data_IF_103177503082
#
_entry.id   IF_103177503082
#
_cell.length_a   1.000
_cell.length_b   1.000
_cell.length_c   1.000
_cell.angle_alpha   90.00
_cell.angle_beta   90.00
_cell.angle_gamma   90.00
#
_symmetry.space_group_name_H-M   'P 1'
#
loop_
_entity.id
_entity.type
_entity.pdbx_description
1 polymer ?
#
# COMPACT_ATOMS: atom_id res chain seq x y z
N UNK A 1 -61.14 -36.31 -84.15
CA UNK A 1 -62.27 -35.84 -83.14
C UNK A 1 -61.80 -34.63 -82.20
N UNK A 2 -61.72 -33.34 -82.56
CA UNK A 2 -62.04 -32.15 -81.79
C UNK A 2 -60.52 -32.03 -80.71
N UNK A 3 -59.79 -31.14 -81.01
CA UNK A 3 -59.61 -30.18 -81.13
C UNK A 3 -59.53 -29.39 -79.63
N UNK A 4 -58.81 -28.66 -79.17
CA UNK A 4 -58.73 -27.28 -79.01
C UNK A 4 -57.49 -26.61 -78.23
N UNK A 5 -55.95 -26.09 -78.46
CA UNK A 5 -55.67 -24.86 -77.98
C UNK A 5 -56.05 -24.20 -76.91
N UNK A 6 -55.18 -23.54 -75.75
CA UNK A 6 -54.99 -22.65 -75.76
C UNK A 6 -53.89 -22.16 -74.93
N UNK A 7 -53.15 -21.27 -75.39
CA UNK A 7 -52.01 -20.72 -74.86
C UNK A 7 -52.48 -20.04 -73.73
N UNK A 8 -51.74 -19.98 -72.68
CA UNK A 8 -51.78 -18.70 -71.46
C UNK A 8 -50.58 -18.14 -71.58
N UNK A 9 -50.41 -17.18 -71.48
CA UNK A 9 -49.19 -16.12 -71.27
C UNK A 9 -48.67 -16.41 -70.14
N UNK A 10 -46.78 -16.24 -69.90
CA UNK A 10 -46.37 -15.97 -68.60
C UNK A 10 -46.28 -14.30 -68.29
N UNK A 11 -46.70 -14.18 -67.32
CA UNK A 11 -46.86 -13.12 -66.65
C UNK A 11 -45.34 -13.45 -65.78
N UNK A 12 -44.30 -12.35 -66.19
CA UNK A 12 -43.30 -12.24 -65.56
C UNK A 12 -43.45 -11.52 -64.04
N UNK A 13 -43.64 -12.07 -62.59
CA UNK A 13 -43.48 -11.27 -61.31
C UNK A 13 -42.02 -11.53 -60.85
N UNK A 14 -41.73 -10.10 -61.08
CA UNK A 14 -40.79 -10.16 -60.83
C UNK A 14 -40.84 -9.44 -59.42
N UNK A 15 -40.13 -10.72 -58.15
CA UNK A 15 -40.11 -10.63 -57.39
C UNK A 15 -38.84 -10.17 -56.17
N UNK A 16 -38.89 -8.70 -56.60
CA UNK A 16 -37.38 -8.08 -55.50
C UNK A 16 -37.40 -8.79 -54.39
N UNK A 17 -36.36 -9.60 -53.89
CA UNK A 17 -35.26 -9.71 -52.78
C UNK A 17 -35.10 -8.63 -52.09
N UNK A 18 -35.77 -7.95 -51.65
CA UNK A 18 -35.12 -7.23 -50.79
C UNK A 18 -34.27 -7.34 -49.69
N UNK A 19 -32.74 -7.44 -49.76
CA UNK A 19 -31.76 -8.25 -48.78
C UNK A 19 -31.38 -7.27 -47.53
N UNK A 20 -32.00 -7.14 -46.66
CA UNK A 20 -31.67 -6.68 -45.15
C UNK A 20 -30.41 -7.12 -44.97
N UNK A 21 -29.62 -6.50 -45.49
CA UNK A 21 -28.25 -6.58 -44.86
C UNK A 21 -28.16 -5.93 -43.38
N UNK A 22 -28.66 -6.86 -42.00
CA UNK A 22 -28.14 -7.09 -41.12
C UNK A 22 -27.33 -6.35 -40.88
N UNK A 23 -26.59 -5.18 -40.27
CA UNK A 23 -25.59 -4.35 -39.73
C UNK A 23 -25.58 -4.80 -38.61
N UNK A 24 -24.75 -6.27 -38.03
CA UNK A 24 -24.82 -6.50 -36.49
C UNK A 24 -23.59 -5.71 -36.69
N UNK A 25 -23.69 -4.65 -35.49
CA UNK A 25 -23.01 -3.43 -35.24
C UNK A 25 -22.43 -5.10 -34.05
N UNK A 26 -21.11 -5.55 -34.58
CA UNK A 26 -20.28 -5.59 -33.08
C UNK A 26 -19.62 -4.21 -32.52
N UNK A 27 -20.34 -4.54 -31.72
CA UNK A 27 -19.40 -3.71 -30.37
C UNK A 27 -19.03 -4.42 -29.71
N UNK A 28 -17.62 -4.14 -30.28
CA UNK A 28 -16.11 -4.72 -29.75
C UNK A 28 -16.40 -3.85 -28.59
N UNK A 29 -16.50 -4.60 -27.23
CA UNK A 29 -16.04 -4.19 -26.15
C UNK A 29 -14.93 -3.74 -25.98
N UNK A 30 -14.60 -2.86 -25.82
CA UNK A 30 -13.24 -2.46 -25.47
C UNK A 30 -12.78 -3.08 -24.35
N UNK A 31 -11.96 -3.95 -24.38
CA UNK A 31 -11.28 -4.83 -23.26
C UNK A 31 -10.83 -3.65 -22.18
N UNK A 32 -11.33 -3.12 -21.18
CA UNK A 32 -10.96 -2.21 -20.43
C UNK A 32 -9.35 -2.32 -19.90
N UNK A 33 -8.51 -1.41 -20.60
CA UNK A 33 -7.21 -1.19 -20.81
C UNK A 33 -6.68 -1.40 -18.86
N UNK A 34 -6.71 -2.25 -17.94
CA UNK A 34 -5.60 -2.17 -16.65
C UNK A 34 -3.90 -2.11 -16.90
N UNK A 35 -3.40 -0.97 -16.22
CA UNK A 35 -2.15 -1.08 -15.94
C UNK A 35 -2.04 -1.25 -14.64
N UNK A 36 -0.89 -1.63 -13.82
CA UNK A 36 -0.70 -1.82 -12.63
C UNK A 36 0.62 -0.84 -12.69
N UNK A 37 0.90 -0.02 -11.64
CA UNK A 37 2.07 0.62 -11.42
C UNK A 37 2.35 0.45 -9.95
N UNK A 38 3.90 0.04 -9.97
CA UNK A 38 4.36 0.50 -8.51
C UNK A 38 5.00 1.66 -8.25
N UNK A 39 5.29 2.47 -7.66
CA UNK A 39 5.35 3.64 -7.38
C UNK A 39 6.26 3.77 -5.58
N UNK A 40 7.78 3.97 -6.21
CA UNK A 40 8.44 3.94 -5.12
C UNK A 40 8.66 5.43 -4.52
N UNK A 41 8.58 5.93 -3.69
CA UNK A 41 9.34 7.64 -3.24
C UNK A 41 11.00 7.06 -2.47
N UNK A 42 11.91 7.93 -3.12
CA UNK A 42 13.23 7.87 -2.88
C UNK A 42 13.70 9.08 -2.20
N UNK A 43 14.74 9.25 -1.50
CA UNK A 43 15.10 8.28 -0.47
C UNK A 43 14.18 7.62 0.79
N UNK A 44 14.49 6.62 0.34
CA UNK A 44 13.23 5.53 1.12
C UNK A 44 13.59 4.93 2.07
N UNK A 45 15.08 4.67 2.24
CA UNK A 45 15.68 4.52 3.71
C UNK A 45 16.69 5.12 3.59
N UNK A 46 16.51 5.68 4.95
CA UNK A 46 17.11 6.76 5.60
C UNK A 46 17.39 7.79 4.39
N UNK A 47 18.59 8.94 4.68
CA UNK A 47 19.11 9.51 3.66
C UNK A 47 19.66 8.92 2.12
N UNK A 48 19.73 8.20 2.31
CA UNK A 48 20.76 7.22 1.61
C UNK A 48 20.39 6.78 -0.19
N UNK A 49 20.95 8.12 -0.51
CA UNK A 49 20.92 8.14 -2.41
C UNK A 49 21.25 7.23 -2.60
N UNK A 50 22.39 6.33 -2.89
CA UNK A 50 22.80 5.15 -3.61
C UNK A 50 21.66 3.76 -3.56
N UNK A 51 20.42 4.10 -3.01
CA UNK A 51 19.31 3.58 -3.09
C UNK A 51 18.16 3.70 -4.07
N UNK A 52 18.63 4.40 -5.33
CA UNK A 52 17.41 4.64 -5.99
C UNK A 52 17.10 6.42 -5.98
N UNK A 53 18.34 7.02 -5.34
CA UNK A 53 18.54 8.81 -5.97
C UNK A 53 16.86 9.48 -5.22
N UNK A 54 16.86 10.37 -5.87
CA UNK A 54 15.81 11.31 -5.03
C UNK A 54 14.83 11.46 -6.07
N UNK A 55 13.17 11.51 -5.90
CA UNK A 55 12.23 11.76 -6.44
C UNK A 55 11.03 10.21 -6.32
N UNK A 56 10.34 9.99 -6.95
CA UNK A 56 9.04 9.03 -7.09
C UNK A 56 9.02 8.65 -8.45
N UNK A 57 9.64 6.83 -8.28
CA UNK A 57 10.01 6.24 -9.24
C UNK A 57 8.75 5.18 -9.45
N UNK A 58 8.61 4.99 -10.68
CA UNK A 58 7.22 4.62 -11.40
C UNK A 58 7.51 3.08 -12.35
N UNK A 59 7.26 1.93 -11.38
CA UNK A 59 7.73 1.04 -12.63
C UNK A 59 6.31 0.70 -12.91
N UNK A 60 6.62 -0.39 -14.23
CA UNK A 60 5.46 -1.44 -14.96
C UNK A 60 5.56 -2.58 -14.42
N UNK A 61 4.38 -3.10 -13.52
CA UNK A 61 4.48 -4.43 -13.11
C UNK A 61 3.99 -5.45 -13.77
N UNK A 62 3.07 -5.29 -15.34
CA UNK A 62 2.77 -5.85 -15.96
C UNK A 62 3.92 -6.95 -17.03
N UNK A 63 4.80 -5.08 -17.16
CA UNK A 63 6.14 -5.36 -17.91
C UNK A 63 7.30 -6.13 -17.14
N UNK A 64 7.11 -7.02 -16.10
CA UNK A 64 7.81 -7.22 -15.36
C UNK A 64 8.57 -6.90 -14.42
N UNK A 65 8.04 -5.11 -13.87
CA UNK A 65 8.47 -4.36 -12.92
C UNK A 65 9.60 -3.43 -13.72
N UNK A 66 9.33 -3.28 -15.16
CA UNK A 66 10.53 -2.58 -15.99
C UNK A 66 10.13 -0.94 -15.31
N UNK A 67 11.01 -0.16 -15.44
CA UNK A 67 10.97 1.24 -14.94
C UNK A 67 10.43 2.40 -16.09
N UNK A 68 9.43 2.78 -15.71
CA UNK A 68 8.62 3.76 -16.25
C UNK A 68 9.27 5.20 -16.81
N UNK A 69 9.41 5.87 -15.53
CA UNK A 69 9.81 7.17 -15.05
C UNK A 69 10.13 7.53 -13.93
N UNK A 70 10.63 8.83 -13.27
CA UNK A 70 10.91 9.59 -12.10
C UNK A 70 10.24 10.60 -12.08
N UNK A 71 9.38 11.00 -11.27
CA UNK A 71 8.92 11.92 -10.94
C UNK A 71 9.54 12.99 -10.32
N UNK A 72 10.17 14.16 -10.24
CA UNK A 72 10.30 14.69 -9.41
C UNK A 72 10.00 15.44 -7.91
N UNK A 73 10.59 15.41 -7.09
CA UNK A 73 9.70 15.48 -5.78
C UNK A 73 10.61 16.71 -5.45
N UNK A 74 9.98 17.61 -4.33
CA UNK A 74 10.63 18.75 -4.02
C UNK A 74 11.25 18.25 -2.28
N UNK A 75 10.80 18.26 -1.45
CA UNK A 75 10.83 17.29 -0.55
C UNK A 75 12.62 17.61 -0.24
N UNK A 76 12.89 19.09 0.10
CA UNK A 76 14.53 19.48 0.12
C UNK A 76 14.35 20.04 1.38
N UNK A 77 15.42 19.57 2.03
CA UNK A 77 16.34 20.49 3.32
C UNK A 77 16.35 22.28 2.98
N UNK A 78 16.88 23.26 3.65
CA UNK A 78 17.24 24.10 3.23
C UNK A 78 18.10 24.45 2.50
N UNK A 79 19.13 23.64 2.75
CA UNK A 79 20.64 23.06 2.00
C UNK A 79 20.24 22.97 0.66
N UNK A 80 18.94 22.37 -0.25
CA UNK A 80 18.71 21.83 -1.15
C UNK A 80 19.26 20.41 -1.12
N UNK A 81 19.41 19.64 -0.50
CA UNK A 81 19.55 18.16 -0.36
C UNK A 81 18.40 17.26 0.18
N UNK A 82 18.26 16.26 -0.61
CA UNK A 82 16.70 15.46 -0.19
C UNK A 82 16.70 15.13 1.04
N UNK A 83 15.03 15.18 1.41
CA UNK A 83 15.10 14.43 2.78
C UNK A 83 14.44 13.26 2.82
N UNK A 84 14.63 12.57 4.02
CA UNK A 84 14.30 11.32 3.67
C UNK A 84 13.32 11.46 3.61
N UNK A 85 12.47 10.18 2.60
CA UNK A 85 10.87 10.04 2.75
C UNK A 85 10.29 9.52 3.82
N UNK A 86 9.50 9.00 4.59
CA UNK A 86 8.58 8.86 6.04
C UNK A 86 7.92 8.15 5.53
N UNK A 87 6.92 8.52 4.76
CA UNK A 87 5.57 7.46 4.14
C UNK A 87 5.35 8.21 2.98
N UNK A 88 4.31 7.39 1.87
CA UNK A 88 3.60 7.03 0.89
C UNK A 88 2.23 6.35 1.13
N UNK A 89 0.93 7.31 0.59
CA UNK A 89 0.17 6.65 0.73
C UNK A 89 -0.86 7.59 -1.31
N UNK A 90 -1.69 6.90 -1.38
CA UNK A 90 -2.19 7.52 -3.00
C UNK A 90 -4.08 7.10 -2.30
N UNK A 91 -4.60 7.46 -3.30
CA UNK A 91 -6.30 6.94 -3.75
C UNK A 91 -6.44 7.43 -5.16
N UNK A 92 -6.76 5.95 -6.11
CA UNK A 92 -7.69 6.40 -6.84
C UNK A 92 -8.39 6.67 -7.19
N UNK A 93 -9.59 6.88 -6.64
CA UNK A 93 -11.01 8.03 -7.00
C UNK A 93 -10.28 9.36 -6.56
N UNK A 94 -9.58 9.68 -5.96
CA UNK A 94 -8.59 11.40 -6.09
C UNK A 94 -8.21 11.98 -6.76
N UNK A 95 -7.15 10.28 -7.28
CA UNK A 95 -6.06 10.64 -8.24
C UNK A 95 -5.04 10.99 -7.84
N UNK A 96 -4.75 10.71 -6.40
CA UNK A 96 -3.75 11.44 -5.73
C UNK A 96 -2.73 10.57 -5.42
N UNK A 97 -1.55 11.15 -5.12
CA UNK A 97 -0.06 10.57 -4.28
C UNK A 97 0.54 11.56 -3.59
N UNK A 98 0.33 11.24 -2.13
CA UNK A 98 0.74 12.09 -1.08
C UNK A 98 2.37 11.29 -0.44
N UNK A 99 3.17 12.22 -0.26
CA UNK A 99 4.24 11.50 0.07
C UNK A 99 5.55 12.68 1.25
N UNK A 100 4.90 12.42 2.75
CA UNK A 100 5.85 12.63 3.67
C UNK A 100 7.55 12.30 3.92
N UNK A 101 8.13 13.76 3.71
CA UNK A 101 9.45 13.45 4.35
C UNK A 101 9.50 13.82 6.04
N UNK A 102 10.45 14.29 6.72
CA UNK A 102 10.79 14.46 7.64
C UNK A 102 10.59 15.72 8.31
N UNK A 103 10.33 16.96 7.36
CA UNK A 103 9.12 18.33 7.35
C UNK A 103 8.38 18.36 6.27
N UNK A 104 7.92 17.42 5.60
CA UNK A 104 6.84 18.10 4.67
C UNK A 104 5.88 17.15 4.10
N UNK A 105 4.64 17.13 3.82
CA UNK A 105 3.84 16.51 3.14
C UNK A 105 3.66 17.30 1.84
N UNK A 106 4.03 16.45 1.07
CA UNK A 106 3.20 16.61 -0.41
C UNK A 106 2.09 15.39 -1.02
N UNK A 107 1.25 16.61 -2.82
CA UNK A 107 0.45 16.05 -2.88
C UNK A 107 0.60 16.21 -4.34
N UNK A 108 1.14 15.22 -5.03
CA UNK A 108 1.25 15.01 -6.69
C UNK A 108 -0.37 14.72 -7.22
N UNK A 109 -0.64 14.99 -8.35
CA UNK A 109 -1.80 14.81 -9.42
C UNK A 109 -0.97 13.39 -10.04
N UNK A 110 -1.76 11.90 -10.14
CA UNK A 110 -1.37 10.57 -10.52
C UNK A 110 -1.59 10.89 -11.86
N UNK A 111 -2.56 11.27 -12.37
CA UNK A 111 -2.71 11.66 -13.79
C UNK A 111 -1.88 12.55 -14.50
N UNK A 112 -1.02 13.25 -14.62
CA UNK A 112 0.06 14.52 -14.63
C UNK A 112 0.52 14.67 -14.37
N UNK A 113 1.04 13.77 -13.14
CA UNK A 113 2.60 13.85 -11.96
C UNK A 113 2.55 15.43 -11.80
N UNK A 114 2.09 16.32 -11.32
CA UNK A 114 1.93 17.56 -11.51
C UNK A 114 2.07 17.77 -9.61
N UNK A 115 3.10 18.63 -9.36
CA UNK A 115 2.88 18.86 -7.98
C UNK A 115 1.67 19.61 -7.59
N UNK A 116 0.97 19.56 -6.56
CA UNK A 116 -0.58 20.49 -6.32
C UNK A 116 0.06 21.24 -4.98
N UNK A 117 0.35 20.50 -4.30
CA UNK A 117 1.24 21.37 -3.45
C UNK A 117 2.34 20.86 -2.25
N UNK A 118 2.67 21.41 -1.35
CA UNK A 118 3.72 20.88 -0.48
C UNK A 118 3.19 21.69 0.69
N UNK A 119 2.93 21.60 1.80
CA UNK A 119 3.40 22.04 3.17
C UNK A 119 4.36 21.66 3.90
N UNK A 120 4.92 22.44 5.00
CA UNK A 120 5.63 21.72 6.16
C UNK A 120 4.51 22.08 7.41
N UNK A 121 4.66 20.81 8.25
CA UNK A 121 4.10 20.41 9.50
C UNK A 121 5.03 20.81 10.90
N UNK A 122 4.41 21.14 11.80
CA UNK A 122 5.05 21.68 13.13
C UNK A 122 5.10 20.12 13.69
N UNK A 123 6.63 20.09 14.25
CA UNK A 123 6.76 18.93 14.47
C UNK A 123 7.09 17.60 13.48
N UNK A 124 7.60 18.33 12.11
CA UNK A 124 8.01 17.40 11.48
C UNK A 124 6.46 16.23 10.93
N UNK A 125 7.39 15.37 10.01
CA UNK A 125 6.34 14.39 9.47
C UNK A 125 6.68 13.27 9.70
N UNK A 126 5.66 11.99 9.97
CA UNK A 126 6.64 10.67 9.45
C UNK A 126 5.40 10.04 8.65
N UNK A 127 4.99 8.35 8.83
CA UNK A 127 4.70 7.78 7.61
C UNK A 127 3.05 7.85 8.63
N UNK A 128 1.97 8.14 8.10
CA UNK A 128 0.83 9.15 7.24
C UNK A 128 0.34 7.33 6.61
N UNK A 129 -0.97 7.74 6.87
CA UNK A 129 -2.59 6.76 6.21
C UNK A 129 -3.25 7.86 6.16
N UNK A 130 -4.31 7.65 4.75
CA UNK A 130 -5.44 8.20 4.81
C UNK A 130 -6.56 7.67 4.48
N UNK A 131 -7.85 8.26 4.84
CA UNK A 131 -9.28 7.68 4.53
C UNK A 131 -9.05 7.08 3.56
N UNK A 132 -10.15 5.96 3.22
CA UNK A 132 -10.59 5.22 1.78
C UNK A 132 -11.34 6.47 0.84
N UNK A 133 -12.12 7.24 1.78
CA UNK A 133 -12.85 8.07 0.66
C UNK A 133 -11.81 9.21 0.18
N UNK A 134 -10.84 9.69 0.60
CA UNK A 134 -10.01 9.97 -0.02
C UNK A 134 -9.68 11.59 0.52
N UNK A 135 -10.18 11.92 1.88
CA UNK A 135 -10.41 13.19 2.43
C UNK A 135 -9.42 13.74 3.29
N UNK A 136 -9.10 12.77 4.37
CA UNK A 136 -8.56 12.68 5.05
C UNK A 136 -6.83 12.35 5.30
N UNK A 137 -6.03 12.50 6.33
CA UNK A 137 -4.85 12.03 5.82
C UNK A 137 -4.30 12.16 7.84
N UNK A 138 -4.08 11.04 8.57
CA UNK A 138 -3.59 10.93 9.56
C UNK A 138 -2.20 11.47 9.68
N UNK A 139 -2.00 12.44 10.04
CA UNK A 139 -0.46 12.61 9.47
C UNK A 139 0.77 12.35 11.08
N UNK A 140 1.14 11.69 11.41
CA UNK A 140 2.28 11.92 12.60
C UNK A 140 3.40 12.64 12.77
N UNK A 141 3.37 13.61 13.55
CA UNK A 141 4.82 13.87 13.52
C UNK A 141 6.05 13.05 13.81
N UNK A 142 7.40 13.84 13.17
CA UNK A 142 8.27 13.05 13.78
C UNK A 142 8.71 12.55 15.16
N UNK A 143 8.25 11.38 15.38
CA UNK A 143 8.69 10.99 16.66
C UNK A 143 8.17 11.96 17.66
N UNK A 144 7.56 12.93 17.53
CA UNK A 144 6.85 14.03 18.46
C UNK A 144 5.22 13.49 19.01
N UNK A 145 5.11 14.54 19.93
CA UNK A 145 3.72 14.23 20.51
C UNK A 145 2.09 13.49 19.83
N UNK A 146 2.47 14.16 18.68
CA UNK A 146 1.05 14.57 17.55
C UNK A 146 0.78 13.88 16.79
N UNK A 147 -0.47 13.52 16.24
CA UNK A 147 -0.93 13.18 15.05
C UNK A 147 -1.50 14.45 14.17
N UNK A 148 -1.15 15.12 13.56
CA UNK A 148 -2.16 15.89 12.49
C UNK A 148 -3.05 15.39 11.70
N UNK A 149 -4.22 15.95 11.98
CA UNK A 149 -5.67 15.72 10.71
C UNK A 149 -5.63 16.58 9.88
N UNK A 150 -5.22 15.85 8.47
CA UNK A 150 -4.99 17.08 7.63
C UNK A 150 -6.25 17.05 6.76
N UNK A 151 -6.78 17.98 5.76
CA UNK A 151 -7.81 18.29 4.66
C UNK A 151 -6.66 17.49 3.63
N UNK A 152 -6.90 16.18 2.96
CA UNK A 152 -6.09 15.89 2.19
C UNK A 152 -6.56 16.93 0.55
N UNK A 153 -7.12 17.23 0.29
CA UNK A 153 -7.31 18.08 -1.23
C UNK A 153 -5.88 19.32 -0.34
N UNK A 154 -5.74 20.04 0.30
CA UNK A 154 -5.27 21.21 0.45
C UNK A 154 -3.89 21.20 1.59
N UNK A 155 -4.12 20.55 1.88
CA UNK A 155 -2.83 20.45 3.37
C UNK A 155 -3.12 20.51 4.77
N UNK A 156 -4.51 21.39 4.69
CA UNK A 156 -5.24 21.94 5.36
C UNK A 156 -5.26 21.22 7.21
N UNK A 157 -4.18 21.89 8.43
CA UNK A 157 -4.29 21.16 9.80
C UNK A 157 -5.94 21.56 10.14
N UNK A 158 -6.94 20.16 10.33
CA UNK A 158 -8.52 20.38 10.40
C UNK A 158 -8.15 20.11 12.42
N UNK A 159 -7.37 19.03 12.44
CA UNK A 159 -7.37 18.79 14.26
C UNK A 159 -6.23 18.46 14.42
N UNK A 160 -5.77 18.50 15.92
CA UNK A 160 -3.91 17.34 16.66
C UNK A 160 -5.19 16.47 17.72
N UNK A 161 -4.48 15.59 17.67
CA UNK A 161 -4.61 14.16 18.30
C UNK A 161 -3.41 13.95 19.27
N UNK A 162 -2.73 14.07 20.63
CA UNK A 162 -1.96 14.38 21.19
C UNK A 162 -1.65 13.12 22.28
N UNK A 163 -1.77 12.04 22.01
CA UNK A 163 -1.19 10.87 22.72
C UNK A 163 -0.14 10.48 23.40
N UNK A 164 1.13 11.58 23.36
CA UNK A 164 2.13 11.79 23.46
C UNK A 164 3.12 10.68 23.99
N UNK A 165 3.25 9.68 22.68
CA UNK A 165 3.43 8.18 22.66
C UNK A 165 4.96 7.85 21.82
N UNK A 166 4.91 9.47 21.09
CA UNK A 166 6.16 9.49 20.23
C UNK A 166 5.45 8.94 18.31
N UNK A 167 5.26 9.65 18.10
CA UNK A 167 4.01 9.30 16.56
C UNK A 167 5.34 8.80 16.01
N UNK A 168 4.79 8.17 14.91
CA UNK A 168 5.44 7.41 13.98
C UNK A 168 4.64 6.74 13.30
N UNK A 169 4.01 5.14 13.52
CA UNK A 169 3.17 4.60 11.97
C UNK A 169 1.64 4.68 12.34
N UNK A 170 0.85 5.03 11.02
CA UNK A 170 -0.75 5.43 11.24
C UNK A 170 -1.09 4.36 10.24
N UNK A 171 -2.53 3.76 10.54
CA UNK A 171 -3.09 3.13 9.55
C UNK A 171 -4.20 3.25 10.18
N UNK A 172 -5.10 3.79 8.85
CA UNK A 172 -6.68 4.37 9.12
C UNK A 172 -7.45 2.79 8.49
N UNK A 173 -8.39 2.48 9.22
CA UNK A 173 -8.80 1.22 8.48
C UNK A 173 -10.11 1.42 7.59
N UNK A 174 -10.14 0.15 6.87
CA UNK A 174 -11.11 0.41 5.85
C UNK A 174 -12.31 0.24 5.39
N UNK A 175 -13.09 0.60 6.88
CA UNK A 175 -14.54 0.93 6.73
C UNK A 175 -14.23 2.40 7.04
N UNK A 176 -13.56 2.97 7.11
CA UNK A 176 -13.56 4.56 7.54
C UNK A 176 -14.01 5.33 8.81
N UNK A 177 -13.72 4.25 9.63
CA UNK A 177 -14.63 4.88 11.02
C UNK A 177 -13.06 5.07 12.11
N UNK A 178 -12.09 4.28 12.14
CA UNK A 178 -10.81 4.51 13.42
C UNK A 178 -9.93 4.59 12.03
N UNK A 179 -8.87 5.34 12.90
CA UNK A 179 -7.51 5.56 13.20
C UNK A 179 -6.85 5.03 13.88
N UNK A 180 -5.60 4.15 13.41
CA UNK A 180 -4.98 3.48 14.63
C UNK A 180 -3.53 3.89 14.40
N UNK A 181 -2.57 4.84 15.88
CA UNK A 181 -2.03 5.09 15.87
C UNK A 181 -0.95 4.57 16.87
N UNK A 182 0.59 4.33 16.36
CA UNK A 182 1.20 3.62 17.14
C UNK A 182 2.93 4.88 17.15
N UNK A 183 3.04 5.01 18.57
CA UNK A 183 4.34 5.47 18.38
C UNK A 183 5.13 5.08 19.10
N UNK A 184 6.75 5.15 19.46
CA UNK A 184 7.92 4.41 19.29
C UNK A 184 8.21 4.49 21.01
N UNK A 185 7.37 5.09 21.74
CA UNK A 185 7.34 5.34 23.16
C UNK A 185 6.56 4.81 24.05
N UNK A 186 5.67 4.34 23.63
CA UNK A 186 4.00 3.52 24.04
C UNK A 186 4.60 1.94 23.78
N UNK A 187 3.86 1.17 24.90
CA UNK A 187 3.22 0.24 24.60
C UNK A 187 1.68 -0.35 24.43
N UNK A 188 1.01 1.02 23.55
CA UNK A 188 -0.03 1.10 23.65
C UNK A 188 -0.65 1.12 22.29
N UNK A 189 -1.25 0.89 21.47
CA UNK A 189 -1.58 1.36 20.34
C UNK A 189 -2.94 2.54 21.08
N UNK A 190 -3.22 3.60 20.28
CA UNK A 190 -4.17 4.59 20.41
C UNK A 190 -5.19 4.04 19.44
N UNK A 191 -6.28 4.62 19.42
CA UNK A 191 -7.43 4.11 18.43
C UNK A 191 -8.12 5.49 18.54
N UNK A 192 -7.94 6.49 17.10
CA UNK A 192 -8.93 7.87 16.91
C UNK A 192 -10.21 7.72 16.32
N UNK A 193 -11.41 8.10 16.28
CA UNK A 193 -12.45 8.21 15.55
C UNK A 193 -11.74 9.05 14.31
N UNK A 194 -12.65 8.67 13.06
CA UNK A 194 -12.12 9.41 12.16
C UNK A 194 -13.10 10.35 11.95
N UNK A 195 -14.26 10.74 12.37
CA UNK A 195 -15.14 11.66 12.18
C UNK A 195 -14.89 12.30 13.36
N UNK A 196 -14.65 12.07 14.72
CA UNK A 196 -14.52 12.82 15.97
C UNK A 196 -13.33 13.37 16.27
N UNK A 197 -12.06 12.88 15.40
CA UNK A 197 -10.61 13.35 15.27
C UNK A 197 -9.95 13.25 16.60
N UNK A 198 -10.42 12.79 17.27
CA UNK A 198 -10.24 12.31 18.65
C UNK A 198 -9.83 11.09 19.41
N UNK A 199 -8.67 11.20 20.26
CA UNK A 199 -8.38 9.71 20.39
C UNK A 199 -9.66 9.46 21.56
N UNK A 200 -9.83 8.00 21.41
CA UNK A 200 -11.22 7.32 22.38
C UNK A 200 -10.62 6.07 23.01
N UNK A 201 -10.00 5.21 22.45
CA UNK A 201 -9.51 3.89 23.43
C UNK A 201 -7.88 3.90 23.57
N UNK A 202 -7.68 2.87 24.06
CA UNK A 202 -6.04 2.02 23.49
C UNK A 202 -6.39 0.51 23.35
N UNK A 203 -5.35 0.21 22.65
CA UNK A 203 -5.09 -1.17 22.77
C UNK A 203 -3.84 -1.50 23.34
N UNK A 204 -3.76 -2.82 24.20
CA UNK A 204 -2.28 -3.17 25.40
C UNK A 204 -2.72 -3.32 26.61
N UNK A 205 -1.66 -3.24 27.44
CA UNK A 205 0.30 -3.08 26.72
C UNK A 205 0.60 -3.83 26.23
N UNK A 206 1.01 -3.72 25.10
CA UNK A 206 2.08 -4.79 24.44
C UNK A 206 3.23 -4.87 25.41
N UNK A 207 4.00 -5.88 25.26
CA UNK A 207 5.62 -6.20 25.92
C UNK A 207 6.51 -4.93 25.91
N UNK A 208 6.33 -4.01 25.32
CA UNK A 208 7.43 -2.95 25.00
C UNK A 208 6.70 -2.24 23.92
N UNK A 209 7.59 -1.03 23.84
CA UNK A 209 6.99 -0.10 23.17
C UNK A 209 6.84 -0.41 21.29
N UNK A 210 5.49 0.06 20.80
CA UNK A 210 5.50 -0.60 19.19
C UNK A 210 6.02 0.18 18.18
N UNK A 211 6.50 -0.92 17.20
CA UNK A 211 6.93 -0.87 16.09
C UNK A 211 5.87 -0.69 15.50
N UNK A 212 6.66 -0.76 14.01
CA UNK A 212 5.49 -1.25 12.46
C UNK A 212 4.07 -2.27 13.11
N UNK A 213 3.58 -2.07 12.78
CA UNK A 213 2.25 -2.82 12.61
C UNK A 213 1.31 -3.49 11.57
N UNK A 214 0.83 -4.21 11.57
CA UNK A 214 -0.63 -4.37 10.28
C UNK A 214 -1.85 -4.74 11.01
N UNK A 215 -2.82 -4.47 10.16
CA UNK A 215 -4.69 -5.13 10.62
C UNK A 215 -5.14 -5.59 9.95
N UNK A 216 -5.90 -6.99 10.27
CA UNK A 216 -6.81 -7.62 9.63
C UNK A 216 -8.43 -6.62 9.17
N UNK A 217 -8.76 -6.93 7.67
CA UNK A 217 -9.28 -5.97 6.94
C UNK A 217 -11.27 -5.87 7.50
N UNK A 218 -11.55 -6.64 8.33
CA UNK A 218 -12.76 -6.64 9.42
C UNK A 218 -12.28 -5.84 10.71
N UNK A 219 -10.58 -5.35 10.88
CA UNK A 219 -10.58 -4.59 12.10
C UNK A 219 -10.88 -5.08 13.80
N UNK A 220 -10.33 -6.51 13.51
CA UNK A 220 -10.65 -7.65 14.97
C UNK A 220 -9.61 -7.27 15.44
N UNK A 221 -8.08 -7.42 14.56
CA UNK A 221 -6.95 -8.11 15.06
C UNK A 221 -5.89 -6.95 14.20
N UNK A 222 -4.86 -6.61 15.06
CA UNK A 222 -4.02 -6.20 15.11
C UNK A 222 -2.75 -7.18 15.62
N UNK A 223 -1.09 -7.22 14.74
CA UNK A 223 -0.35 -7.48 14.34
C UNK A 223 0.81 -6.32 14.86
N UNK A 224 1.43 -6.60 16.03
CA UNK A 224 2.62 -5.53 16.10
C UNK A 224 3.89 -5.58 15.93
N UNK A 225 4.66 -5.20 16.03
CA UNK A 225 6.12 -5.48 16.05
C UNK A 225 6.26 -4.82 17.37
N UNK A 226 7.30 -5.20 18.11
CA UNK A 226 7.88 -4.80 19.19
C UNK A 226 9.00 -4.61 19.72
N UNK A 227 9.84 -3.62 20.03
CA UNK A 227 10.98 -3.56 20.78
C UNK A 227 11.71 -4.61 21.36
N UNK A 228 13.04 -5.53 21.10
CA UNK A 228 13.28 -6.55 21.74
C UNK A 228 13.12 -7.73 21.54
N UNK A 229 12.08 -7.80 20.04
CA UNK A 229 11.64 -9.07 19.80
C UNK A 229 11.65 -9.50 18.32
N UNK A 230 12.69 -10.76 18.43
CA UNK A 230 12.22 -11.07 16.79
C UNK A 230 11.13 -12.25 16.77
N UNK A 231 10.02 -11.65 15.69
CA UNK A 231 8.73 -11.92 16.11
C UNK A 231 7.65 -10.37 16.24
N UNK A 232 6.04 -11.04 16.78
CA UNK A 232 4.92 -9.75 16.73
C UNK A 232 4.44 -10.39 17.45
N UNK A 233 3.42 -9.59 18.36
CA UNK A 233 2.50 -10.07 19.04
C UNK A 233 1.11 -9.10 18.64
N UNK A 234 0.05 -10.51 18.70
CA UNK A 234 -1.01 -9.61 18.74
C UNK A 234 -2.17 -9.59 19.84
N UNK A 235 -3.15 -8.45 19.17
CA UNK A 235 -3.79 -7.65 20.15
C UNK A 235 -5.47 -8.10 19.17
N UNK A 236 -6.30 -7.87 20.18
CA UNK A 236 -7.27 -7.94 19.56
C UNK A 236 -7.94 -6.31 19.77
N UNK A 237 -8.46 -5.60 18.67
CA UNK A 237 -9.00 -4.29 18.39
C UNK A 237 -10.37 -4.15 19.26
N UNK A 238 -10.92 -4.98 19.63
CA UNK A 238 -12.42 -4.64 19.92
C UNK A 238 -12.25 -4.43 21.46
N UNK A 239 -11.60 -5.36 22.09
CA UNK A 239 -11.73 -5.80 23.47
C UNK A 239 -10.38 -4.91 24.69
N UNK A 240 -9.62 -4.34 23.20
CA UNK A 240 -8.39 -3.47 23.92
C UNK A 240 -6.92 -4.48 24.52
N UNK A 241 -7.34 -5.99 24.07
CA UNK A 241 -6.56 -7.06 24.96
C UNK A 241 -5.31 -7.07 24.20
N UNK A 242 -4.21 -7.18 24.76
CA UNK A 242 -3.24 -8.05 24.42
C UNK A 242 -3.38 -10.03 23.84
N UNK A 243 -3.41 -10.53 22.98
CA UNK A 243 -3.93 -11.66 22.97
C UNK A 243 -2.59 -12.89 23.32
N UNK A 244 -1.68 -11.97 22.39
CA UNK A 244 -0.52 -13.41 22.12
C UNK A 244 0.65 -13.08 21.63
N UNK A 245 2.08 -13.24 22.24
CA UNK A 245 3.18 -12.95 21.51
C UNK A 245 3.52 -14.13 20.12
N UNK A 246 3.68 -14.06 19.44
CA UNK A 246 4.93 -15.20 18.47
C UNK A 246 6.32 -14.72 18.33
N UNK A 247 7.20 -15.71 18.48
CA UNK A 247 8.48 -15.33 17.74
C UNK A 247 9.04 -16.71 17.13
N UNK A 248 9.60 -15.96 16.10
CA UNK A 248 10.23 -16.43 15.42
C UNK A 248 11.58 -17.59 15.66
N UNK A 249 11.13 -18.78 14.91
CA UNK A 249 11.70 -20.41 14.96
C UNK A 249 13.06 -20.86 13.97
N UNK A 250 14.24 -20.84 14.88
CA UNK A 250 15.64 -21.37 14.29
C UNK A 250 16.29 -20.12 13.25
N UNK A 251 16.40 -18.69 14.42
CA UNK A 251 16.86 -17.45 13.79
C UNK A 251 17.02 -16.93 15.25
N UNK A 252 18.45 -16.51 15.74
CA UNK A 252 18.92 -15.83 16.81
C UNK A 252 18.72 -14.54 16.60
N UNK A 253 17.98 -13.72 17.69
CA UNK A 253 18.33 -11.93 17.59
C UNK A 253 19.83 -11.58 17.50
N UNK A 254 20.08 -10.74 16.25
CA UNK A 254 21.08 -10.40 16.66
C UNK A 254 21.00 -8.83 16.49
N UNK A 255 22.42 -7.90 16.56
CA UNK A 255 22.39 -6.23 16.54
C UNK A 255 22.01 -5.80 15.70
N UNK A 256 20.73 -4.73 16.32
CA UNK A 256 20.33 -3.71 15.16
C UNK A 256 21.16 -2.97 14.49
N UNK A 257 21.22 -2.68 12.98
CA UNK A 257 21.77 -1.92 12.69
C UNK A 257 21.19 -0.92 11.89
N UNK A 258 20.02 -1.00 10.64
CA UNK A 258 19.72 0.01 10.19
C UNK A 258 18.20 0.46 10.57
N UNK A 259 17.81 -0.55 11.18
CA UNK A 259 16.35 -0.43 11.41
C UNK A 259 16.15 -0.41 12.86
N UNK A 260 15.28 0.17 13.77
CA UNK A 260 15.35 0.44 14.80
C UNK A 260 14.81 -1.08 15.88
N UNK A 261 14.44 -2.24 15.45
CA UNK A 261 13.68 -3.48 15.82
C UNK A 261 14.40 -4.14 15.52
N UNK A 262 14.40 -5.37 16.08
CA UNK A 262 14.69 -7.22 15.15
C UNK A 262 14.01 -7.15 13.81
N UNK A 263 12.54 -6.97 14.20
CA UNK A 263 11.38 -7.21 13.12
C UNK A 263 10.94 -5.89 13.13
N UNK A 264 11.88 -5.30 11.65
CA UNK A 264 10.76 -4.03 11.82
C UNK A 264 9.50 -3.82 10.65
N UNK A 265 9.69 -4.57 9.50
CA UNK A 265 8.62 -4.77 8.79
C UNK A 265 7.50 -5.92 8.93
N UNK A 266 6.64 -5.71 9.26
CA UNK A 266 5.46 -6.75 9.19
C UNK A 266 4.14 -6.51 7.53
N UNK A 267 3.45 -7.59 7.39
CA UNK A 267 2.42 -7.57 6.63
C UNK A 267 1.71 -8.34 6.72
N UNK A 268 0.38 -8.15 6.40
CA UNK A 268 -0.64 -9.31 6.47
C UNK A 268 -0.91 -9.93 4.59
N UNK A 269 -1.06 -10.52 4.74
CA UNK A 269 -1.77 -10.57 2.67
C UNK A 269 -2.97 -10.24 2.65
N UNK A 270 -3.51 -9.59 1.65
CA UNK A 270 -4.72 -9.04 1.18
C UNK A 270 -6.17 -10.07 1.97
N UNK A 271 -5.19 -11.50 1.22
CA UNK A 271 -6.63 -12.45 1.87
C UNK A 271 -6.42 -13.21 3.18
N UNK A 272 -5.36 -12.36 3.94
CA UNK A 272 -5.29 -12.48 5.10
C UNK A 272 -4.43 -14.70 5.96
N UNK A 273 -4.00 -14.70 4.68
CA UNK A 273 -4.02 -16.27 4.62
C UNK A 273 -2.72 -16.08 5.74
N UNK A 274 -1.62 -15.17 4.94
CA UNK A 274 0.03 -15.11 5.57
C UNK A 274 0.00 -13.65 6.45
N UNK A 275 1.27 -13.61 7.02
CA UNK A 275 2.01 -12.73 7.80
C UNK A 275 3.22 -12.78 7.35
N UNK A 276 3.48 -11.59 6.94
CA UNK A 276 5.14 -11.47 6.62
C UNK A 276 5.62 -10.98 7.45
N UNK A 277 6.97 -11.23 8.23
CA UNK A 277 7.93 -10.64 8.84
C UNK A 277 9.48 -10.10 8.61
N UNK A 278 10.00 -9.20 8.11
CA UNK A 278 11.05 -9.36 8.71
C UNK A 278 11.96 -9.25 9.28
N UNK A 279 13.32 -9.50 8.88
CA UNK A 279 14.35 -10.22 9.79
C UNK A 279 15.78 -9.20 9.71
N UNK A 280 15.85 -7.99 9.87
CA UNK A 280 17.12 -7.26 9.15
C UNK A 280 18.51 -8.20 9.38
N UNK A 281 18.53 -8.63 11.02
CA UNK A 281 20.10 -9.10 11.14
C UNK A 281 20.16 -10.60 10.50
N UNK A 282 19.05 -11.95 9.96
CA UNK A 282 19.57 -12.51 9.59
C UNK A 282 19.35 -12.41 7.75
N UNK A 283 18.53 -11.15 7.51
CA UNK A 283 18.62 -10.95 5.83
C UNK A 283 17.69 -11.65 5.56
N UNK A 284 16.48 -11.85 6.20
CA UNK A 284 15.12 -12.83 6.22
C UNK A 284 13.74 -12.27 6.13
N UNK A 285 12.80 -13.05 5.18
CA UNK A 285 11.27 -12.79 5.38
C UNK A 285 10.53 -14.02 6.23
N UNK A 286 10.11 -13.91 7.37
CA UNK A 286 9.69 -15.38 8.04
C UNK A 286 8.02 -15.09 7.11
N UNK A 287 7.17 -15.72 6.87
CA UNK A 287 6.21 -16.36 6.33
C UNK A 287 5.02 -17.27 7.74
N UNK A 288 4.01 -16.74 7.94
CA UNK A 288 3.56 -17.52 9.17
C UNK A 288 2.10 -17.67 8.38
N UNK A 289 1.51 -18.76 8.95
CA UNK A 289 -0.01 -19.44 8.26
C UNK A 289 -0.47 -18.35 9.19
N UNK A 290 -1.47 -17.81 8.68
CA UNK A 290 -2.38 -16.05 9.79
C UNK A 290 -3.91 -17.16 9.93
N UNK A 291 -3.95 -18.28 9.02
CA UNK A 291 -5.23 -18.72 9.76
C UNK A 291 -5.54 -19.64 10.56
N UNK A 292 -4.11 -20.16 11.11
CA UNK A 292 -4.20 -21.03 11.95
C UNK A 292 -4.07 -19.97 13.56
N UNK A 293 -4.18 -20.56 15.06
CA UNK A 293 -4.11 -19.66 16.18
C UNK A 293 -3.15 -20.79 17.10
N UNK A 294 -2.27 -21.04 17.42
CA UNK A 294 -1.02 -19.88 17.19
C UNK A 294 -0.92 -19.71 15.61
N UNK A 295 -0.18 -18.86 15.33
CA UNK A 295 0.12 -18.35 14.04
C UNK A 295 1.68 -19.36 13.80
N UNK A 296 1.56 -20.12 12.63
CA UNK A 296 3.08 -21.18 12.93
C UNK A 296 3.90 -20.46 11.21
N UNK A 297 5.51 -20.30 11.79
CA UNK A 297 5.94 -20.21 10.63
C UNK A 297 6.10 -21.08 9.74
N UNK A 298 5.98 -21.15 8.22
CA UNK A 298 5.63 -22.18 7.33
C UNK A 298 6.96 -22.01 6.30
N UNK A 299 7.80 -20.97 6.02
CA UNK A 299 8.87 -20.52 5.89
C UNK A 299 9.71 -19.35 5.62
N UNK A 300 10.86 -19.54 5.37
CA UNK A 300 11.92 -17.76 5.51
C UNK A 300 12.05 -18.26 4.29
N UNK A 301 12.43 -16.85 3.72
CA UNK A 301 13.02 -16.41 2.50
C UNK A 301 14.25 -15.13 2.84
N UNK A 302 15.54 -16.10 2.35
CA UNK A 302 16.59 -15.52 2.07
C UNK A 302 16.87 -14.25 1.28
N UNK A 303 17.23 -13.02 1.78
CA UNK A 303 17.09 -11.68 1.00
C UNK A 303 18.70 -11.38 0.59
N UNK A 304 18.96 -10.61 -0.11
CA UNK A 304 20.53 -9.83 -0.41
C UNK A 304 21.08 -8.59 0.38
N UNK A 305 20.23 -8.40 1.23
CA UNK A 305 20.39 -7.01 2.18
C UNK A 305 19.25 -7.06 3.54
N UNK A 306 19.45 -6.30 4.30
CA UNK A 306 18.66 -6.15 5.78
C UNK A 306 17.41 -5.71 5.02
N UNK A 307 16.15 -5.99 4.83
CA UNK A 307 14.79 -5.77 5.09
C UNK A 307 14.72 -5.35 6.38
N UNK A 308 13.91 -3.83 6.09
CA UNK A 308 13.25 -3.29 6.71
C UNK A 308 11.75 -2.92 6.62
N UNK A 309 10.87 -3.15 5.38
CA UNK A 309 9.66 -3.35 5.35
C UNK A 309 9.39 -4.38 4.62
N UNK A 310 7.69 -4.02 4.41
CA UNK A 310 6.84 -5.04 3.16
C UNK A 310 5.91 -4.65 2.99
N UNK A 311 5.48 -4.68 1.84
CA UNK A 311 4.33 -4.05 1.56
C UNK A 311 3.77 -5.19 0.10
N UNK A 312 2.78 -5.54 0.21
CA UNK A 312 1.89 -6.33 -0.77
C UNK A 312 1.25 -5.72 -2.16
N UNK A 313 1.48 -6.08 -3.49
CA UNK A 313 1.07 -5.72 -4.49
C UNK A 313 -1.00 -5.96 -3.67
N UNK A 314 -1.57 -5.27 -5.10
CA UNK A 314 -3.47 -5.06 -4.53
C UNK A 314 -3.77 -6.23 -4.57
N UNK A 315 -3.66 -7.42 -5.49
CA UNK A 315 -3.64 -8.68 -5.64
C UNK A 315 -3.18 -9.44 -4.97
N UNK A 316 -2.55 -8.84 -4.07
CA UNK A 316 -1.46 -10.60 -3.44
C UNK A 316 -0.54 -11.65 -4.27
N UNK A 317 -0.46 -11.07 -5.74
CA UNK A 317 0.32 -11.64 -6.27
C UNK A 317 2.17 -11.40 -6.07
N UNK A 318 2.21 -10.15 -5.77
CA UNK A 318 3.72 -9.66 -5.52
C UNK A 318 3.68 -9.04 -4.15
N UNK A 319 5.19 -9.53 -4.06
CA UNK A 319 5.80 -8.49 -2.09
C UNK A 319 6.79 -8.30 -2.28
N UNK A 320 6.88 -6.49 -2.02
CA UNK A 320 7.83 -5.89 -1.85
C UNK A 320 8.79 -5.80 -0.96
N UNK A 321 9.35 -6.44 -0.78
CA UNK A 321 10.09 -5.62 0.49
C UNK A 321 11.12 -4.69 0.47
N UNK A 322 12.00 -3.81 1.37
CA UNK A 322 12.39 -2.64 1.30
C UNK A 322 13.86 -2.57 0.86
N UNK A 323 14.34 -4.08 0.65
CA UNK A 323 15.38 -4.52 -0.27
C UNK A 323 15.61 -4.52 -1.84
N UNK A 324 13.90 -3.93 -2.47
CA UNK A 324 13.86 -3.91 -3.97
C UNK A 324 14.48 -4.95 -4.22
N UNK A 325 13.81 -6.51 -3.41
CA UNK A 325 13.46 -7.44 -4.71
C UNK A 325 12.09 -7.75 -4.55
N UNK A 326 11.59 -8.45 -5.73
CA UNK A 326 10.36 -8.33 -5.91
C UNK A 326 10.03 -9.97 -5.90
N UNK A 327 9.01 -10.42 -4.86
CA UNK A 327 8.51 -11.84 -4.71
C UNK A 327 7.74 -12.28 -5.16
N UNK A 328 7.57 -13.57 -6.03
CA UNK A 328 6.10 -14.11 -5.93
C UNK A 328 5.14 -14.67 -5.04
N UNK A 329 4.52 -13.98 -4.30
CA UNK A 329 3.67 -14.43 -3.10
C UNK A 329 3.38 -16.25 -2.89
N UNK A 330 3.21 -16.38 -4.08
CA UNK A 330 2.85 -18.08 -4.15
C UNK A 330 3.93 -19.12 -4.43
N UNK A 331 4.71 -19.00 -4.92
CA UNK A 331 5.88 -19.82 -4.71
C UNK A 331 6.92 -19.31 -3.63
N UNK A 332 6.97 -18.13 -3.18
CA UNK A 332 8.34 -17.52 -2.25
C UNK A 332 9.65 -17.39 -2.70
N UNK A 333 9.57 -16.93 -4.64
CA UNK A 333 10.95 -17.03 -4.60
C UNK A 333 11.06 -15.41 -5.14
N UNK A 334 12.15 -14.80 -5.33
CA UNK A 334 12.62 -13.78 -6.27
C UNK A 334 12.29 -13.56 -7.65
N UNK A 335 11.43 -12.89 -7.78
CA UNK A 335 11.34 -12.73 -9.34
C UNK A 335 11.70 -11.91 -10.32
N UNK A 336 12.40 -10.92 -9.57
CA UNK A 336 13.51 -9.41 -10.64
C UNK A 336 13.75 -8.74 -9.15
N UNK A 337 14.18 -7.44 -9.32
CA UNK A 337 14.30 -6.99 -8.53
C UNK A 337 14.37 -5.41 -9.48
N UNK A 338 13.80 -4.27 -8.39
CA UNK A 338 13.83 -3.28 -9.08
C UNK A 338 14.79 -2.38 -9.22
N UNK A 339 15.19 -1.98 -10.50
CA UNK A 339 16.16 -1.11 -10.62
C UNK A 339 15.73 0.29 -11.99
N UNK A 340 16.66 1.48 -11.47
CA UNK A 340 16.32 2.79 -11.75
C UNK A 340 16.81 3.17 -13.32
N UNK A 341 16.69 4.36 -14.18
CA UNK A 341 16.86 4.40 -15.47
C UNK A 341 18.01 4.10 -15.60
N UNK A 342 18.98 3.97 -14.75
CA UNK A 342 20.62 3.74 -14.80
C UNK A 342 21.02 2.13 -14.60
N UNK A 343 20.55 1.62 -14.16
CA UNK A 343 20.29 -0.17 -14.16
C UNK A 343 20.39 0.19 -12.41
N UNK A 344 20.53 0.78 -11.37
CA UNK A 344 21.18 0.43 -9.85
C UNK A 344 19.96 0.28 -9.59
N UNK A 345 20.02 -0.73 -8.44
CA UNK A 345 19.01 -1.20 -7.41
C UNK A 345 18.54 -0.14 -6.76
N UNK A 346 17.06 -0.16 -6.70
CA UNK A 346 16.47 0.27 -5.74
C UNK A 346 15.47 -0.02 -4.94
N UNK A 347 16.09 0.82 -3.03
CA UNK A 347 15.32 0.44 -2.18
C UNK A 347 14.88 1.32 -1.20
N UNK A 348 13.71 1.07 -0.61
CA UNK A 348 12.98 1.56 -0.06
C UNK A 348 11.96 1.00 0.75
N UNK A 349 11.54 1.78 1.55
CA UNK A 349 10.13 0.81 2.77
C UNK A 349 9.22 1.67 2.53
N UNK A 350 8.97 3.06 1.29
CA UNK A 350 7.94 3.96 1.18
C UNK A 350 7.63 3.76 -0.26
N UNK A 351 6.96 2.92 -0.86
CA UNK A 351 6.27 1.66 -2.08
C UNK A 351 4.60 1.69 -1.49
N UNK A 352 4.08 1.72 -2.84
CA UNK A 352 2.63 1.22 -3.01
C UNK A 352 2.48 1.29 -4.66
N UNK A 353 1.14 -0.10 -4.91
CA UNK A 353 0.80 -0.11 -6.36
C UNK A 353 -0.28 0.72 -6.33
N UNK A 354 -0.31 1.14 -7.27
CA UNK A 354 -1.25 1.74 -8.10
C UNK A 354 -1.83 1.40 -9.66
N UNK A 355 -3.47 1.06 -9.61
CA UNK A 355 -4.15 1.03 -10.91
C UNK A 355 -4.64 1.81 -11.29
N UNK A 356 -4.37 1.61 -13.00
CA UNK A 356 -5.11 2.63 -13.78
C UNK A 356 -5.93 1.97 -14.88
N UNK A 357 -7.32 2.30 -14.84
CA UNK A 357 -7.83 1.83 -16.16
C UNK A 357 -8.16 2.61 -16.71
N UNK A 358 -7.89 2.62 -18.09
CA UNK A 358 -8.28 3.27 -19.64
C UNK A 358 -7.01 4.69 -19.50
N UNK A 359 -5.99 4.45 -18.39
CA UNK A 359 -5.18 5.62 -18.31
C UNK A 359 -5.62 6.55 -17.56
N UNK A 360 -6.71 6.01 -16.18
CA UNK A 360 -7.24 6.83 -15.04
C UNK A 360 -7.01 6.12 -13.99
N UNK A 361 -6.06 6.76 -13.42
CA UNK A 361 -6.35 6.24 -11.49
C UNK A 361 -7.76 5.15 -11.42
N UNK A 362 -7.48 4.43 -10.50
CA UNK A 362 -8.87 3.25 -9.96
C UNK A 362 -8.38 2.84 -8.79
N UNK A 363 -7.59 2.21 -8.57
CA UNK A 363 -7.12 1.94 -7.42
C UNK A 363 -5.87 2.17 -6.52
N UNK A 364 -5.56 1.94 -5.27
CA UNK A 364 -4.70 2.36 -4.60
C UNK A 364 -4.04 0.93 -3.61
N UNK A 365 -3.36 0.55 -3.68
CA UNK A 365 -2.21 0.05 -2.20
C UNK A 365 -2.37 0.63 -1.29
N UNK A 366 -1.61 0.37 -0.43
CA UNK A 366 -1.35 0.57 0.98
C UNK A 366 0.09 0.33 0.85
N UNK A 367 0.65 1.00 2.04
CA UNK A 367 2.35 0.77 2.32
C UNK A 367 1.96 0.07 3.81
N UNK A 368 1.50 -0.54 4.16
CA UNK A 368 1.66 -1.44 5.04
C UNK A 368 1.27 -2.87 5.47
N UNK A 369 0.57 -3.24 4.38
CA UNK A 369 0.31 -4.69 4.27
C UNK A 369 -0.75 -4.75 4.66
N UNK A 370 -2.37 -4.32 4.65
CA UNK A 370 -3.59 -4.36 5.41
C UNK A 370 -4.02 -5.64 4.82
N UNK A 371 -4.63 -6.35 5.75
CA UNK A 371 -5.85 -7.37 5.38
C UNK A 371 -7.24 -6.95 4.81
N UNK A 372 -7.73 -7.52 3.83
CA UNK A 372 -8.92 -7.06 3.32
C UNK A 372 -10.45 -8.13 2.57
N UNK A 373 -9.83 -8.69 3.80
CA UNK A 373 -11.58 -10.00 4.24
C UNK A 373 -11.90 -9.10 4.93
N UNK A 374 -13.60 -8.99 4.26
CA UNK A 374 -14.85 -8.36 5.34
C UNK A 374 -14.49 -6.87 4.95
N UNK A 375 -13.65 -6.18 3.64
CA UNK A 375 -13.23 -4.89 3.53
C UNK A 375 -15.37 -3.94 3.24
N UNK A 376 -15.80 -3.42 3.09
CA UNK A 376 -16.84 -3.23 2.27
C UNK A 376 -16.61 -2.90 1.14
N UNK A 377 -17.65 -3.21 0.17
CA UNK A 377 -17.58 -3.43 -1.40
C UNK A 377 -17.09 -1.76 -1.19
N UNK A 378 -16.58 -1.81 -2.90
CA UNK A 378 -15.72 -0.75 -3.02
C UNK A 378 -14.91 0.22 -2.64
N UNK A 379 -14.16 -0.39 -1.33
CA UNK A 379 -13.46 0.38 -0.65
C UNK A 379 -11.65 -0.64 -0.56
N UNK A 380 -12.21 -2.39 -0.58
CA UNK A 380 -10.84 -2.86 -1.17
C UNK A 380 -10.24 -2.45 -2.20
N UNK A 381 -8.69 -2.13 -2.13
CA UNK A 381 -8.00 -1.58 -3.53
C UNK A 381 -8.17 -2.57 -4.77
#
# INVERSE_FOLDING_TARGET
>A
MHAISRRRAIQHASVGILGLHAVAAARAHAQQRLERRLYVACPGIRDYLEHGGHGLLVFDIDAGHRFLKRIPTQGLSEAGKPLNVKGICANGTTGRVYISTLKHLMCIDLATDALLWERAYEAGCDRMSMTPDGKTIFLPSLEGPLWHVVDASVGAVLAKIEPNSGAHNTIVGLDNREAYLAGLRSPFLTVAGVESRKAERTVGPFSAAIRPFTINGKQTRVYVNINELLGFEVGDLKSGAKLRRVEVSGYSRGPIKRHGCPSHGIALSPDEKELWLADAHNQSLHVFDATQSPRKQTTSIRLKDEPGWITFGIDGQYVYPSTGDVIDAASKKIVTQLQDEAGRMVQSEKLLEVDFRDGKPWKAGDQFGLGHLGAPDGIAP
#
